data_IF_209357244050
#
_entry.id   IF_209357244050
#
_cell.length_a   1.000
_cell.length_b   1.000
_cell.length_c   1.000
_cell.angle_alpha   90.00
_cell.angle_beta   90.00
_cell.angle_gamma   90.00
#
_symmetry.space_group_name_H-M   'P 1'
#
loop_
_entity.id
_entity.type
_entity.pdbx_description
1 polymer ?
#
# COMPACT_ATOMS: atom_id res chain seq x y z
N UNK A 1 -18.25 -21.21 -22.90
CA UNK A 1 -17.98 -21.23 -21.52
C UNK A 1 -19.60 -21.68 -21.04
N UNK A 2 -19.44 -22.56 -19.91
CA UNK A 2 -20.41 -22.77 -18.75
C UNK A 2 -19.79 -23.35 -17.68
N UNK A 3 -20.04 -22.28 -16.45
CA UNK A 3 -19.63 -22.57 -15.33
C UNK A 3 -20.65 -22.49 -14.06
N UNK A 4 -20.77 -23.29 -12.86
CA UNK A 4 -21.27 -22.87 -11.93
C UNK A 4 -20.39 -23.04 -10.17
N UNK A 5 -20.39 -21.14 -9.70
CA UNK A 5 -19.86 -21.37 -8.50
C UNK A 5 -20.29 -20.73 -7.66
N UNK A 6 -20.08 -20.52 -5.95
CA UNK A 6 -20.57 -20.33 -5.74
C UNK A 6 -21.01 -18.40 -4.84
N UNK A 7 -21.26 -18.28 -4.91
CA UNK A 7 -21.89 -16.62 -4.87
C UNK A 7 -20.22 -16.05 -4.27
N UNK A 8 -20.29 -16.32 -2.72
CA UNK A 8 -19.08 -15.71 -2.04
C UNK A 8 -17.89 -15.85 -2.78
N UNK A 9 -17.44 -16.91 -3.28
CA UNK A 9 -16.08 -17.35 -3.91
C UNK A 9 -15.79 -16.61 -5.20
N UNK A 10 -17.46 -16.29 -5.86
CA UNK A 10 -16.89 -15.00 -6.97
C UNK A 10 -16.89 -14.19 -6.79
N UNK A 11 -17.58 -13.08 -5.64
CA UNK A 11 -17.17 -12.18 -5.15
C UNK A 11 -16.17 -11.38 -4.77
N UNK A 12 -15.18 -12.37 -4.30
CA UNK A 12 -13.88 -12.27 -3.73
C UNK A 12 -13.51 -12.09 -5.44
N UNK A 13 -13.47 -13.09 -6.18
CA UNK A 13 -12.79 -13.50 -7.29
C UNK A 13 -12.71 -11.90 -8.23
N UNK A 14 -14.33 -11.31 -8.43
CA UNK A 14 -14.87 -10.53 -9.01
C UNK A 14 -14.33 -8.51 -8.41
N UNK A 15 -14.19 -8.80 -7.02
CA UNK A 15 -13.78 -7.77 -6.21
C UNK A 15 -12.06 -7.21 -6.18
N UNK A 16 -11.32 -8.70 -6.71
CA UNK A 16 -10.40 -8.19 -6.70
C UNK A 16 -9.88 -7.53 -8.22
N UNK A 17 -10.68 -8.82 -9.07
CA UNK A 17 -10.20 -8.39 -10.44
C UNK A 17 -11.11 -6.42 -10.92
N UNK A 18 -12.38 -5.96 -10.18
CA UNK A 18 -12.42 -4.83 -9.97
C UNK A 18 -11.69 -3.80 -9.77
N UNK A 19 -10.89 -4.00 -8.68
CA UNK A 19 -10.23 -3.07 -7.92
C UNK A 19 -8.77 -2.70 -9.01
N UNK A 20 -8.16 -3.79 -9.99
CA UNK A 20 -7.25 -2.91 -10.71
C UNK A 20 -7.79 -2.73 -11.99
N UNK A 21 -9.40 -2.72 -11.96
CA UNK A 21 -9.56 -1.70 -13.50
C UNK A 21 -10.05 -0.65 -12.95
N UNK A 22 -9.62 0.57 -14.25
CA UNK A 22 -9.72 1.81 -13.80
C UNK A 22 -10.88 1.92 -14.64
N UNK A 23 -11.59 3.00 -13.80
CA UNK A 23 -12.97 3.76 -14.10
C UNK A 23 -13.03 3.99 -15.45
N UNK A 24 -12.56 4.77 -15.69
CA UNK A 24 -12.32 5.51 -17.16
C UNK A 24 -10.74 5.79 -17.83
N UNK A 25 -11.21 4.47 -18.93
CA UNK A 25 -10.38 4.14 -19.44
C UNK A 25 -11.04 4.32 -21.13
N UNK A 26 -10.16 4.89 -21.91
CA UNK A 26 -10.28 4.83 -23.49
C UNK A 26 -10.18 3.87 -24.42
N UNK A 27 -9.64 2.32 -23.46
CA UNK A 27 -9.94 1.43 -24.32
C UNK A 27 -10.50 0.00 -23.40
N UNK A 28 -11.78 -0.10 -24.10
CA UNK A 28 -12.42 -0.48 -24.04
C UNK A 28 -12.69 -2.03 -22.82
N UNK A 29 -11.93 -2.95 -23.21
CA UNK A 29 -11.57 -4.32 -22.83
C UNK A 29 -11.00 -4.14 -21.93
N UNK A 30 -10.00 -2.90 -21.41
CA UNK A 30 -9.47 -3.00 -19.66
C UNK A 30 -10.20 -2.45 -18.83
N UNK A 31 -11.88 -2.11 -19.36
CA UNK A 31 -13.01 -2.22 -18.47
C UNK A 31 -13.59 -4.04 -17.92
N UNK A 32 -12.32 -4.77 -18.17
CA UNK A 32 -13.72 -6.28 -18.48
C UNK A 32 -12.30 -6.92 -17.34
N UNK A 33 -13.25 -8.30 -16.72
CA UNK A 33 -12.82 -9.20 -16.67
C UNK A 33 -12.31 -10.43 -17.60
N UNK A 34 -11.59 -11.22 -17.84
CA UNK A 34 -11.32 -12.06 -18.66
C UNK A 34 -11.46 -13.13 -17.52
N UNK A 35 -12.74 -14.00 -18.10
CA UNK A 35 -13.06 -15.35 -16.85
C UNK A 35 -12.41 -16.56 -18.38
N UNK A 36 -11.96 -17.34 -17.41
CA UNK A 36 -11.41 -18.69 -18.39
C UNK A 36 -11.31 -19.57 -17.45
N UNK A 37 -12.44 -21.22 -17.79
CA UNK A 37 -12.91 -22.12 -16.93
C UNK A 37 -11.85 -23.32 -17.87
N UNK A 38 -11.26 -24.23 -17.09
CA UNK A 38 -10.57 -25.22 -17.67
C UNK A 38 -10.50 -26.42 -16.21
N UNK A 39 -11.22 -27.58 -16.39
CA UNK A 39 -11.30 -28.89 -15.44
C UNK A 39 -12.05 -28.35 -14.93
N UNK A 40 -11.54 -28.13 -13.05
CA UNK A 40 -12.48 -27.81 -12.26
C UNK A 40 -12.41 -26.71 -11.81
N UNK A 41 -11.67 -25.79 -12.47
CA UNK A 41 -11.27 -24.40 -12.04
C UNK A 41 -11.71 -23.08 -13.08
N UNK A 42 -11.62 -22.26 -12.75
CA UNK A 42 -11.68 -20.99 -12.98
C UNK A 42 -10.74 -19.49 -12.32
N UNK A 43 -10.41 -19.07 -14.08
CA UNK A 43 -9.45 -18.04 -13.49
C UNK A 43 -10.25 -17.14 -13.86
N UNK A 44 -9.82 -15.59 -13.06
CA UNK A 44 -10.39 -14.66 -13.37
C UNK A 44 -9.04 -13.32 -13.41
N UNK A 45 -8.64 -12.37 -14.78
CA UNK A 45 -7.79 -11.43 -15.15
C UNK A 45 -8.26 -10.39 -15.27
N UNK A 46 -7.59 -9.52 -14.28
CA UNK A 46 -7.92 -8.07 -15.08
C UNK A 46 -6.62 -7.66 -15.22
N UNK A 47 -6.33 -6.59 -15.68
CA UNK A 47 -5.16 -5.40 -15.51
C UNK A 47 -5.84 -4.21 -16.67
N UNK A 48 -4.86 -2.87 -16.12
CA UNK A 48 -4.58 -2.01 -16.88
C UNK A 48 -3.58 -1.56 -17.33
N UNK A 49 -2.60 -2.42 -17.82
CA UNK A 49 -0.86 -2.63 -18.42
C UNK A 49 0.00 -2.52 -17.90
N UNK A 50 -0.17 -1.85 -16.30
CA UNK A 50 0.92 -1.37 -15.21
C UNK A 50 1.14 -2.58 -14.18
N UNK A 51 -0.22 -3.28 -13.89
CA UNK A 51 -0.38 -4.17 -13.15
C UNK A 51 -1.42 -5.27 -13.64
N UNK A 52 -1.55 -6.47 -13.20
CA UNK A 52 -2.39 -7.63 -13.50
C UNK A 52 -2.19 -8.35 -12.49
N UNK A 53 -3.99 -8.86 -11.86
CA UNK A 53 -4.22 -9.53 -10.98
C UNK A 53 -5.25 -11.09 -11.86
N UNK A 54 -4.58 -12.07 -11.14
CA UNK A 54 -5.08 -13.50 -12.02
C UNK A 54 -5.69 -14.31 -10.39
N UNK A 55 -6.91 -14.03 -10.33
CA UNK A 55 -7.18 -14.87 -9.49
C UNK A 55 -8.13 -16.30 -9.51
N UNK A 56 -7.57 -17.42 -9.04
CA UNK A 56 -8.34 -18.97 -9.53
C UNK A 56 -9.25 -19.39 -8.64
N UNK A 57 -10.42 -20.12 -8.31
CA UNK A 57 -11.07 -20.65 -7.80
C UNK A 57 -11.74 -22.04 -8.54
N UNK A 58 -12.18 -22.54 -7.23
CA UNK A 58 -12.64 -24.01 -8.00
C UNK A 58 -14.08 -23.70 -8.48
N UNK A 59 -14.40 -24.27 -9.39
CA UNK A 59 -16.01 -23.61 -9.49
C UNK A 59 -16.36 -25.77 -10.69
N UNK A 60 -17.69 -25.74 -10.72
CA UNK A 60 -18.08 -27.14 -11.17
C UNK A 60 -18.35 -26.08 -12.94
N UNK A 61 -17.14 -27.15 -13.71
CA UNK A 61 -17.28 -26.79 -15.40
C UNK A 61 -17.98 -27.74 -15.94
N UNK A 62 -19.12 -26.91 -16.55
CA UNK A 62 -19.59 -27.54 -17.63
C UNK A 62 -19.04 -27.54 -18.86
N UNK A 63 -18.86 -26.97 -19.20
CA UNK A 63 -18.22 -26.22 -20.60
C UNK A 63 -17.19 -25.58 -20.26
N UNK A 64 -15.83 -26.08 -21.02
CA UNK A 64 -14.50 -25.04 -20.70
C UNK A 64 -14.81 -24.03 -21.94
N UNK A 65 -13.81 -23.09 -21.58
CA UNK A 65 -14.01 -21.73 -22.21
C UNK A 65 -13.53 -20.49 -21.54
N UNK A 66 -13.75 -19.54 -22.35
CA UNK A 66 -13.54 -17.97 -22.04
C UNK A 66 -14.31 -17.11 -22.70
N UNK A 67 -14.79 -16.09 -21.75
CA UNK A 67 -15.11 -15.14 -22.23
C UNK A 67 -14.53 -13.29 -21.56
N UNK A 68 -15.30 -12.39 -21.99
CA UNK A 68 -14.76 -10.89 -21.08
C UNK A 68 -15.68 -10.33 -20.59
N UNK A 69 -15.72 -9.75 -19.66
CA UNK A 69 -17.06 -9.01 -19.06
C UNK A 69 -16.58 -7.84 -18.21
N UNK A 70 -17.69 -6.81 -18.37
CA UNK A 70 -17.73 -5.55 -17.79
C UNK A 70 -17.38 -5.89 -16.12
N UNK A 71 -16.48 -5.79 -15.86
CA UNK A 71 -15.69 -5.99 -14.05
C UNK A 71 -16.68 -5.65 -12.73
N UNK A 72 -16.70 -4.13 -12.82
CA UNK A 72 -17.76 -3.06 -12.32
C UNK A 72 -19.44 -4.02 -12.29
N UNK A 73 -19.53 -4.18 -13.55
CA UNK A 73 -20.86 -4.63 -13.66
C UNK A 73 -21.42 -6.13 -13.29
N UNK A 74 -20.40 -6.64 -13.37
CA UNK A 74 -20.31 -8.28 -12.73
C UNK A 74 -20.32 -8.17 -10.88
N UNK A 75 -19.44 -7.51 -10.93
CA UNK A 75 -19.26 -7.51 -9.08
C UNK A 75 -20.63 -6.86 -8.60
N UNK A 76 -21.09 -5.53 -9.18
CA UNK A 76 -22.15 -4.92 -8.71
C UNK A 76 -23.02 -5.89 -8.86
N UNK A 77 -23.44 -6.83 -9.74
CA UNK A 77 -24.85 -8.28 -9.27
C UNK A 77 -24.36 -9.08 -8.54
N UNK A 78 -23.47 -8.99 -8.36
CA UNK A 78 -23.06 -10.71 -7.54
C UNK A 78 -22.88 -10.31 -6.16
N UNK A 79 -22.39 -9.02 -5.87
CA UNK A 79 -22.56 -8.01 -4.57
C UNK A 79 -24.17 -8.41 -4.05
N UNK A 80 -25.32 -8.13 -5.11
CA UNK A 80 -26.35 -7.74 -4.63
C UNK A 80 -27.02 -9.46 -4.98
N UNK A 81 -26.59 -10.29 -4.76
CA UNK A 81 -27.10 -12.03 -5.07
C UNK A 81 -27.49 -12.42 -3.48
N UNK A 82 -27.98 -13.11 -3.46
CA UNK A 82 -28.41 -13.76 -2.01
C UNK A 82 -26.99 -14.36 -1.51
N UNK A 83 -26.78 -14.45 -0.29
CA UNK A 83 -25.08 -15.33 0.17
C UNK A 83 -25.88 -16.92 0.00
N UNK A 84 -24.66 -17.58 -0.19
CA UNK A 84 -24.61 -18.84 -0.44
C UNK A 84 -25.32 -19.34 -1.56
N UNK A 85 -25.94 -18.62 -2.48
CA UNK A 85 -26.31 -18.41 -3.93
C UNK A 85 -25.03 -19.35 -4.76
N UNK A 86 -26.04 -20.50 -5.41
CA UNK A 86 -24.91 -21.02 -6.89
C UNK A 86 -25.33 -20.22 -7.84
N UNK A 87 -24.04 -19.67 -8.31
CA UNK A 87 -24.48 -18.25 -9.40
C UNK A 87 -23.80 -19.28 -10.85
N UNK A 88 -24.40 -19.72 -11.72
CA UNK A 88 -24.20 -19.90 -13.08
C UNK A 88 -24.05 -19.28 -14.36
N UNK A 89 -22.64 -19.17 -14.95
CA UNK A 89 -21.90 -18.12 -15.88
C UNK A 89 -21.77 -18.95 -17.32
N UNK A 90 -22.58 -18.54 -18.08
CA UNK A 90 -23.24 -19.32 -19.48
C UNK A 90 -22.63 -18.11 -20.46
N UNK A 91 -21.41 -17.87 -21.07
CA UNK A 91 -20.68 -17.53 -22.05
C UNK A 91 -21.43 -18.26 -23.80
N UNK A 92 -21.90 -17.56 -24.61
CA UNK A 92 -21.81 -17.88 -25.90
C UNK A 92 -21.47 -17.05 -26.88
N UNK A 93 -20.57 -17.22 -27.41
CA UNK A 93 -19.61 -17.01 -28.72
C UNK A 93 -20.96 -16.48 -29.73
N UNK A 94 -21.78 -16.75 -30.19
CA UNK A 94 -22.22 -16.53 -31.16
C UNK A 94 -23.34 -15.49 -31.17
N UNK A 95 -23.87 -15.12 -29.62
CA UNK A 95 -24.25 -14.05 -29.31
C UNK A 95 -23.32 -13.09 -28.39
N UNK A 96 -22.18 -12.94 -28.10
CA UNK A 96 -21.65 -12.34 -27.80
C UNK A 96 -22.19 -11.89 -26.37
N UNK A 97 -22.62 -12.94 -25.67
CA UNK A 97 -23.37 -12.37 -24.58
C UNK A 97 -22.65 -13.53 -23.15
N UNK A 98 -22.81 -12.97 -21.85
CA UNK A 98 -22.64 -14.11 -20.83
C UNK A 98 -24.04 -13.54 -20.00
N UNK A 99 -25.06 -14.57 -19.84
CA UNK A 99 -25.71 -14.78 -19.08
C UNK A 99 -24.99 -15.48 -17.51
N UNK A 100 -25.76 -14.81 -16.60
CA UNK A 100 -25.73 -14.55 -15.25
C UNK A 100 -27.43 -15.22 -14.56
N UNK A 101 -26.73 -16.04 -13.72
CA UNK A 101 -27.83 -17.03 -13.16
C UNK A 101 -28.16 -16.99 -11.81
N UNK A 102 -28.90 -16.93 -11.06
CA UNK A 102 -28.98 -17.16 -9.72
C UNK A 102 -30.14 -17.20 -9.15
N UNK A 103 -31.02 -18.54 -8.84
CA UNK A 103 -32.30 -18.82 -8.36
C UNK A 103 -33.57 -18.40 -9.16
N UNK A 104 -34.22 -17.55 -9.27
CA UNK A 104 -34.87 -16.48 -10.02
C UNK A 104 -34.08 -15.41 -10.86
N UNK A 105 -33.20 -14.88 -10.92
CA UNK A 105 -32.61 -13.71 -11.29
C UNK A 105 -31.77 -14.33 -12.47
N UNK A 106 -31.71 -13.28 -13.80
CA UNK A 106 -31.61 -13.55 -14.77
C UNK A 106 -30.52 -12.07 -15.63
N UNK A 107 -29.35 -12.71 -15.89
CA UNK A 107 -28.74 -10.97 -16.63
C UNK A 107 -28.08 -11.33 -17.37
N UNK A 108 -28.33 -10.61 -18.57
CA UNK A 108 -27.71 -11.20 -20.10
C UNK A 108 -26.58 -9.64 -19.93
N UNK A 109 -25.17 -9.65 -20.33
CA UNK A 109 -24.35 -8.34 -20.30
C UNK A 109 -23.75 -8.90 -21.53
N UNK A 110 -23.33 -7.85 -22.37
CA UNK A 110 -22.50 -7.56 -23.15
C UNK A 110 -20.93 -8.10 -23.32
N UNK A 111 -19.93 -9.40 -23.88
CA UNK A 111 -18.97 -9.22 -23.88
C UNK A 111 -18.22 -8.73 -25.32
N UNK A 112 -16.73 -8.56 -24.97
CA UNK A 112 -15.81 -7.96 -25.95
C UNK A 112 -14.66 -9.50 -26.00
N UNK A 113 -14.35 -9.98 -27.28
CA UNK A 113 -13.80 -10.77 -27.51
C UNK A 113 -12.62 -10.90 -26.61
N UNK A 114 -12.45 -12.69 -26.33
CA UNK A 114 -10.94 -13.03 -25.55
C UNK A 114 -9.74 -12.46 -26.08
N UNK A 115 -9.56 -12.31 -27.55
CA UNK A 115 -8.63 -12.44 -28.34
C UNK A 115 -8.28 -10.44 -27.89
N UNK A 116 -9.05 -9.97 -27.61
CA UNK A 116 -8.56 -8.27 -27.26
C UNK A 116 -7.92 -7.87 -26.00
N UNK A 117 -7.83 -9.13 -25.02
CA UNK A 117 -7.89 -9.03 -24.23
C UNK A 117 -6.16 -8.68 -23.58
N UNK A 118 -5.64 -7.98 -22.81
CA UNK A 118 -4.13 -8.14 -23.45
C UNK A 118 -3.37 -8.76 -21.92
N UNK A 119 -2.65 -9.75 -22.66
CA UNK A 119 -1.82 -10.55 -21.32
C UNK A 119 -0.41 -10.15 -20.93
N UNK A 120 -0.15 -9.43 -19.95
CA UNK A 120 1.46 -8.93 -19.21
C UNK A 120 1.84 -10.07 -19.81
N UNK A 121 3.00 -9.65 -20.83
CA UNK A 121 4.39 -10.87 -21.44
C UNK A 121 5.42 -11.26 -19.77
N UNK A 122 5.28 -12.56 -20.05
CA UNK A 122 6.61 -13.33 -18.64
C UNK A 122 7.48 -12.39 -18.61
N UNK A 123 8.02 -12.36 -17.44
CA UNK A 123 9.61 -12.15 -17.29
C UNK A 123 10.17 -12.93 -16.59
N UNK A 124 11.44 -12.92 -17.08
CA UNK A 124 12.62 -14.01 -16.40
C UNK A 124 13.15 -12.72 -14.86
N UNK A 125 12.76 -13.64 -13.87
CA UNK A 125 12.82 -13.03 -12.79
C UNK A 125 14.67 -13.61 -11.87
N UNK A 126 15.22 -12.70 -11.61
CA UNK A 126 16.49 -12.64 -10.93
C UNK A 126 16.43 -12.89 -10.04
N UNK A 127 15.21 -13.02 -8.80
CA UNK A 127 15.12 -13.43 -7.76
C UNK A 127 13.63 -13.58 -7.16
N UNK A 128 14.10 -15.03 -6.57
CA UNK A 128 12.54 -15.33 -6.24
C UNK A 128 12.74 -16.01 -4.73
N UNK A 129 11.96 -15.65 -3.52
CA UNK A 129 11.80 -15.98 -2.24
C UNK A 129 10.89 -15.95 -1.52
N UNK A 130 10.17 -16.66 -0.35
CA UNK A 130 8.75 -16.43 0.12
C UNK A 130 9.42 -15.69 1.29
N UNK A 131 8.47 -14.59 1.82
CA UNK A 131 8.15 -13.94 3.13
C UNK A 131 7.14 -14.07 3.27
N UNK A 132 6.60 -14.05 4.81
CA UNK A 132 5.42 -14.11 5.42
C UNK A 132 4.61 -12.91 5.11
N UNK A 133 3.17 -13.03 4.59
CA UNK A 133 2.50 -12.11 4.73
C UNK A 133 2.55 -10.45 5.91
N UNK A 134 2.78 -11.41 7.05
CA UNK A 134 2.79 -10.07 8.26
C UNK A 134 4.06 -9.64 7.83
N UNK A 135 5.33 -9.72 7.30
CA UNK A 135 6.62 -9.36 7.02
C UNK A 135 6.40 -7.72 6.31
N UNK A 136 5.96 -8.75 5.25
CA UNK A 136 5.57 -7.66 3.91
C UNK A 136 4.45 -6.83 4.72
N UNK A 137 3.78 -6.78 5.08
CA UNK A 137 2.32 -6.04 5.26
C UNK A 137 2.98 -4.95 6.34
N UNK A 138 4.21 -5.35 7.41
CA UNK A 138 4.85 -3.96 8.39
C UNK A 138 5.37 -3.49 7.62
N UNK A 139 6.77 -3.75 6.25
CA UNK A 139 7.19 -2.70 5.30
C UNK A 139 6.33 -2.12 4.42
N UNK A 140 4.96 -2.49 4.18
CA UNK A 140 4.65 -1.35 2.93
C UNK A 140 3.37 -0.70 4.01
N UNK A 141 3.17 -1.19 4.91
CA UNK A 141 2.17 -0.34 5.46
C UNK A 141 2.59 0.49 6.49
N UNK A 142 4.19 -0.01 7.00
CA UNK A 142 4.75 1.74 7.65
C UNK A 142 5.60 2.31 6.67
N UNK A 143 5.97 1.89 5.38
CA UNK A 143 6.10 3.07 4.65
C UNK A 143 5.25 3.74 3.94
N UNK A 144 3.89 3.46 3.38
CA UNK A 144 2.95 3.75 2.06
C UNK A 144 2.99 5.36 1.96
N UNK A 145 2.85 5.56 3.48
CA UNK A 145 2.27 6.99 4.09
C UNK A 145 3.30 8.04 3.16
N UNK A 146 4.41 7.67 3.25
CA UNK A 146 5.46 8.73 2.82
C UNK A 146 5.41 8.77 1.15
N UNK A 147 4.76 7.92 0.79
CA UNK A 147 4.93 8.32 -0.84
C UNK A 147 4.32 9.21 -1.68
N UNK A 148 5.49 9.58 -2.02
CA UNK A 148 5.02 10.45 -3.22
C UNK A 148 3.16 10.80 -4.20
N UNK A 149 2.65 11.56 -4.24
CA UNK A 149 1.53 12.27 -5.34
C UNK A 149 2.03 13.18 -6.05
N UNK A 150 3.49 13.52 -6.13
CA UNK A 150 3.54 14.42 -7.41
C UNK A 150 3.97 13.78 -8.73
N UNK A 151 3.25 14.06 -9.62
CA UNK A 151 3.13 13.43 -11.27
C UNK A 151 5.09 14.00 -11.84
N UNK A 152 5.26 15.14 -11.36
CA UNK A 152 6.90 15.24 -11.90
C UNK A 152 7.96 14.36 -10.98
N UNK A 153 7.73 14.25 -10.02
CA UNK A 153 8.58 13.00 -9.13
C UNK A 153 8.35 11.94 -9.04
N UNK A 154 7.48 11.41 -10.91
CA UNK A 154 7.25 9.86 -10.49
C UNK A 154 8.48 8.68 -10.05
N UNK A 155 9.02 8.42 -9.89
CA UNK A 155 10.26 8.21 -9.11
C UNK A 155 10.01 7.88 -8.13
N UNK A 156 9.20 8.79 -7.38
CA UNK A 156 8.65 8.53 -5.57
C UNK A 156 7.17 8.44 -5.45
N UNK A 157 6.75 7.73 -6.69
CA UNK A 157 5.29 7.54 -6.59
C UNK A 157 5.07 5.91 -6.14
N UNK A 158 6.03 5.57 -5.18
CA UNK A 158 6.26 4.13 -4.69
C UNK A 158 7.18 4.00 -3.84
N UNK A 159 7.29 2.99 -3.38
CA UNK A 159 8.10 2.49 -2.21
C UNK A 159 9.33 1.35 -2.91
N UNK A 160 10.51 2.11 -2.29
CA UNK A 160 11.97 1.16 -3.10
C UNK A 160 12.06 0.38 -2.19
N UNK A 161 12.00 -0.88 -2.60
CA UNK A 161 12.40 -1.84 -2.07
C UNK A 161 13.55 -2.49 -2.58
N UNK A 162 14.63 -2.90 -2.02
CA UNK A 162 15.82 -3.13 -2.15
C UNK A 162 16.65 -4.04 -0.86
N UNK A 163 17.69 -4.91 -0.79
CA UNK A 163 18.41 -4.96 -0.21
C UNK A 163 20.30 -3.93 0.29
N UNK A 164 20.01 -4.33 1.84
CA UNK A 164 21.22 -3.30 2.08
C UNK A 164 21.52 -3.79 3.42
N UNK A 165 22.92 -3.35 4.01
CA UNK A 165 23.52 -3.74 6.02
C UNK A 165 22.14 -2.74 6.21
N UNK A 166 21.73 -3.62 7.46
CA UNK A 166 20.96 -3.15 8.63
C UNK A 166 21.64 -2.03 9.25
N UNK A 167 21.44 -1.66 10.15
CA UNK A 167 21.98 -0.95 11.95
C UNK A 167 22.83 -1.90 12.43
N UNK A 168 23.00 -3.43 12.53
CA UNK A 168 23.54 -4.09 13.26
C UNK A 168 24.57 -4.77 12.26
N UNK A 169 24.38 -4.24 11.38
CA UNK A 169 25.86 -5.16 10.09
C UNK A 169 25.22 -6.54 9.51
N UNK A 170 23.92 -7.04 9.83
CA UNK A 170 23.66 -7.74 9.08
C UNK A 170 22.64 -7.27 7.69
N UNK A 171 22.51 -8.01 6.38
CA UNK A 171 21.97 -7.47 5.30
C UNK A 171 20.17 -8.16 5.46
N UNK A 172 19.45 -7.10 5.21
CA UNK A 172 18.17 -7.06 5.44
C UNK A 172 17.37 -6.59 3.97
N UNK A 173 16.38 -6.89 3.96
CA UNK A 173 15.31 -6.49 2.96
C UNK A 173 14.80 -5.14 3.80
N UNK A 174 15.01 -3.94 2.65
CA UNK A 174 14.57 -2.06 3.25
C UNK A 174 13.44 -2.01 2.44
N UNK A 175 12.58 -1.24 2.65
CA UNK A 175 11.55 -0.43 1.96
C UNK A 175 11.32 0.86 2.84
N UNK A 176 11.73 1.68 1.58
CA UNK A 176 11.90 3.12 2.00
C UNK A 176 10.87 4.14 0.98
N UNK A 177 10.43 4.77 1.56
CA UNK A 177 9.05 5.75 0.68
C UNK A 177 9.58 7.72 1.26
N UNK A 178 9.36 8.20 -0.11
CA UNK A 178 9.90 9.71 0.83
C UNK A 178 8.95 10.84 -0.52
N UNK A 179 8.57 11.43 0.02
CA UNK A 179 8.09 12.98 -1.01
C UNK A 179 8.72 13.82 -0.37
N UNK A 180 10.02 13.97 -0.49
CA UNK A 180 10.44 15.38 -0.36
C UNK A 180 10.47 15.86 1.55
N UNK A 181 9.18 16.01 1.88
CA UNK A 181 8.87 16.34 2.92
C UNK A 181 9.28 15.32 4.62
N UNK A 182 9.13 14.19 4.07
CA UNK A 182 9.24 13.01 5.36
C UNK A 182 9.57 12.08 4.43
N UNK A 183 10.34 11.10 5.56
CA UNK A 183 10.51 9.70 4.93
C UNK A 183 10.36 8.83 5.52
N UNK A 184 9.94 6.93 5.29
CA UNK A 184 9.87 6.40 6.14
C UNK A 184 10.95 5.07 6.10
N UNK A 185 11.56 4.22 6.73
CA UNK A 185 12.65 3.47 5.91
C UNK A 185 12.36 2.60 7.35
N UNK A 186 12.13 1.05 6.67
CA UNK A 186 11.52 -0.12 7.81
C UNK A 186 12.30 -0.98 7.14
N UNK A 187 12.76 -1.83 7.76
CA UNK A 187 13.87 -3.22 7.48
C UNK A 187 12.86 -4.16 8.31
N UNK A 188 13.54 -5.49 7.29
CA UNK A 188 13.12 -7.36 8.00
C UNK A 188 14.15 -7.30 7.65
N UNK A 189 14.46 -8.35 8.08
CA UNK A 189 15.35 -9.99 7.75
C UNK A 189 15.40 -10.46 6.53
N UNK A 190 16.35 -10.52 5.96
CA UNK A 190 16.49 -11.09 4.83
C UNK A 190 16.34 -12.53 4.77
N UNK A 191 15.06 -12.38 3.79
CA UNK A 191 14.63 -13.74 3.12
C UNK A 191 15.51 -14.61 2.47
N UNK A 192 15.57 -15.92 2.39
CA UNK A 192 16.51 -16.94 1.86
C UNK A 192 16.05 -16.61 0.21
N UNK A 193 16.54 -16.85 -0.93
CA UNK A 193 16.57 -16.12 -2.02
C UNK A 193 16.71 -14.92 -2.79
N UNK A 194 16.52 -14.26 -1.31
CA UNK A 194 16.53 -12.64 -1.90
C UNK A 194 18.14 -11.87 -1.79
N UNK A 195 19.11 -12.28 -2.22
CA UNK A 195 20.33 -12.18 -2.19
C UNK A 195 20.68 -11.58 -3.07
N UNK A 196 20.78 -11.69 -4.28
CA UNK A 196 20.60 -11.00 -5.54
C UNK A 196 19.42 -10.25 -6.40
N UNK A 197 18.51 -9.94 -5.45
CA UNK A 197 17.18 -8.73 -5.78
C UNK A 197 17.66 -7.42 -5.92
N UNK A 198 17.08 -7.14 -7.27
CA UNK A 198 17.59 -5.61 -7.58
C UNK A 198 16.81 -5.13 -7.06
N UNK A 199 17.06 -3.71 -6.60
CA UNK A 199 16.35 -2.67 -5.74
C UNK A 199 15.65 -2.35 -7.13
N UNK A 200 14.39 -2.27 -6.70
CA UNK A 200 12.53 -1.57 -7.75
C UNK A 200 12.03 -0.78 -6.78
N UNK A 201 11.36 0.25 -7.42
CA UNK A 201 10.20 0.89 -7.03
C UNK A 201 8.71 0.23 -7.11
N UNK A 202 8.53 -0.59 -6.66
CA UNK A 202 7.06 -0.50 -6.25
C UNK A 202 5.49 0.35 -6.35
N UNK A 203 4.84 0.30 -7.33
CA UNK A 203 4.32 1.56 -7.64
C UNK A 203 3.36 1.50 -6.58
N UNK A 204 2.42 2.66 -6.30
CA UNK A 204 1.78 2.97 -5.01
C UNK A 204 0.46 2.42 -5.27
N UNK A 205 0.00 2.10 -6.51
CA UNK A 205 -0.97 1.19 -6.58
C UNK A 205 -1.00 -0.33 -6.55
N UNK A 206 0.32 -0.75 -6.35
CA UNK A 206 0.38 -1.97 -6.65
C UNK A 206 0.55 -2.23 -5.06
N UNK A 207 1.34 -1.42 -4.81
CA UNK A 207 1.08 -1.13 -2.81
C UNK A 207 -0.23 -1.55 -2.39
N UNK A 208 -1.05 -1.24 -2.37
CA UNK A 208 -2.44 -0.82 -2.33
C UNK A 208 -3.36 -2.16 -2.63
N UNK A 209 -2.93 -2.58 -4.08
CA UNK A 209 -3.06 -4.06 -4.22
C UNK A 209 -2.92 -5.17 -3.43
N UNK A 210 -1.27 -5.39 -3.58
CA UNK A 210 -0.42 -6.21 -2.69
C UNK A 210 -1.12 -6.35 -0.68
N UNK A 211 -1.59 -5.22 -0.47
CA UNK A 211 -2.23 -4.92 1.20
C UNK A 211 -3.44 -6.27 1.11
N UNK A 212 -4.06 -6.10 0.30
CA UNK A 212 -5.45 -7.09 0.30
C UNK A 212 -4.91 -8.51 0.15
N UNK A 213 -3.89 -8.78 -0.21
CA UNK A 213 -3.38 -10.26 -0.32
C UNK A 213 -2.65 -10.89 1.12
N UNK A 214 -2.25 -9.38 1.66
CA UNK A 214 -1.45 -10.40 3.11
C UNK A 214 -2.82 -9.77 4.24
N UNK A 215 -3.61 -10.33 4.58
CA UNK A 215 -4.70 -10.55 5.38
C UNK A 215 -4.53 -11.58 6.62
N UNK A 216 -4.08 -12.82 5.65
CA UNK A 216 -3.47 -13.72 7.13
C UNK A 216 -2.20 -14.16 7.33
N UNK A 217 -1.70 -13.30 8.27
CA UNK A 217 0.14 -13.33 8.80
C UNK A 217 0.78 -14.33 8.96
N UNK A 218 0.21 -15.40 8.75
CA UNK A 218 1.27 -16.40 8.76
C UNK A 218 1.20 -17.33 7.48
N UNK A 219 0.14 -16.78 5.95
CA UNK A 219 0.68 -16.92 4.76
C UNK A 219 1.99 -16.94 4.21
N UNK A 220 3.05 -17.88 3.64
CA UNK A 220 3.90 -17.82 2.53
C UNK A 220 3.42 -16.52 1.34
N UNK A 221 3.81 -15.79 1.26
CA UNK A 221 4.18 -15.18 -0.24
C UNK A 221 5.00 -15.23 -1.23
N UNK A 222 4.74 -16.07 -2.27
CA UNK A 222 6.08 -16.08 -3.08
C UNK A 222 5.97 -14.59 -3.72
N UNK A 223 7.51 -14.18 -3.74
CA UNK A 223 7.57 -13.06 -4.23
C UNK A 223 8.60 -13.19 -5.61
N UNK A 224 8.90 -12.30 -6.24
CA UNK A 224 9.91 -12.65 -7.62
C UNK A 224 9.87 -11.38 -8.13
N UNK A 225 11.32 -11.11 -8.45
CA UNK A 225 11.44 -9.78 -8.98
C UNK A 225 12.37 -9.61 -10.36
N UNK A 226 12.35 -8.50 -11.00
CA UNK A 226 13.31 -8.42 -11.77
C UNK A 226 13.75 -6.91 -11.91
N UNK A 227 14.11 -6.35 -12.52
CA UNK A 227 14.36 -4.87 -12.92
C UNK A 227 13.30 -4.32 -13.69
N UNK A 228 12.29 -4.66 -14.26
CA UNK A 228 10.74 -4.04 -14.94
C UNK A 228 9.81 -4.69 -14.17
N UNK A 229 9.71 -5.90 -13.21
CA UNK A 229 8.40 -6.43 -12.88
C UNK A 229 8.72 -6.80 -11.61
N UNK A 230 7.22 -6.61 -10.69
CA UNK A 230 7.37 -7.26 -9.32
C UNK A 230 6.19 -8.61 -9.34
N UNK A 231 6.67 -9.55 -9.04
CA UNK A 231 4.77 -10.65 -8.79
C UNK A 231 5.21 -10.86 -7.37
N UNK A 232 3.85 -10.92 -6.60
CA UNK A 232 3.63 -11.25 -5.32
C UNK A 232 2.54 -12.52 -5.78
N UNK A 233 2.79 -13.72 -4.94
CA UNK A 233 1.95 -14.74 -5.52
C UNK A 233 1.25 -15.64 -4.12
N UNK A 234 -0.10 -15.84 -3.84
CA UNK A 234 -0.29 -16.69 -3.11
C UNK A 234 -1.05 -17.93 -3.57
N UNK A 235 -1.63 -18.84 -2.82
CA UNK A 235 -1.69 -20.16 -3.85
C UNK A 235 -2.82 -19.70 -4.92
N UNK A 236 -3.80 -19.12 -4.54
CA UNK A 236 -4.87 -18.87 -5.92
C UNK A 236 -4.24 -17.65 -6.38
N UNK A 237 -3.92 -16.21 -6.04
CA UNK A 237 -3.55 -15.22 -6.63
C UNK A 237 -2.36 -14.59 -6.76
N UNK A 238 -2.32 -14.35 -8.23
CA UNK A 238 -1.00 -13.87 -8.59
C UNK A 238 -1.18 -12.48 -8.87
N UNK A 239 -0.26 -10.92 -8.36
CA UNK A 239 -0.42 -10.07 -8.82
C UNK A 239 1.31 -9.68 -8.97
N UNK A 240 1.09 -9.15 -10.41
CA UNK A 240 2.42 -8.89 -10.74
C UNK A 240 1.93 -7.58 -11.42
N UNK A 241 2.99 -6.57 -11.52
CA UNK A 241 3.18 -5.54 -11.67
C UNK A 241 4.70 -4.91 -12.49
N UNK A 242 4.73 -4.09 -13.04
CA UNK A 242 5.73 -3.53 -13.67
C UNK A 242 6.35 -2.68 -12.31
N UNK A 243 7.56 -2.21 -12.47
CA UNK A 243 8.11 -1.18 -11.56
C UNK A 243 8.20 -0.01 -11.72
N UNK A 244 8.15 1.19 -11.35
CA UNK A 244 8.70 2.70 -11.99
C UNK A 244 9.95 2.47 -12.68
N UNK A 245 10.06 2.79 -13.30
CA UNK A 245 11.45 2.87 -14.33
C UNK A 245 11.78 4.27 -14.31
N UNK A 246 13.15 4.07 -12.89
CA UNK A 246 13.90 5.20 -12.03
C UNK A 246 14.62 5.09 -11.26
N UNK A 247 15.29 6.41 -11.27
CA UNK A 247 16.77 5.86 -9.64
C UNK A 247 16.10 6.34 -8.61
N UNK A 248 15.65 5.63 -7.43
CA UNK A 248 15.37 6.43 -6.66
C UNK A 248 16.63 6.90 -5.63
N UNK A 249 16.38 8.17 -5.16
CA UNK A 249 17.38 9.48 -4.77
C UNK A 249 17.99 8.56 -2.90
N UNK A 250 19.48 9.24 -3.34
CA UNK A 250 19.86 8.49 -1.82
C UNK A 250 19.19 9.21 -0.63
N UNK A 251 18.38 8.31 0.14
CA UNK A 251 18.07 8.80 0.83
C UNK A 251 18.58 8.66 2.43
N UNK A 252 20.00 8.23 2.38
CA UNK A 252 20.81 7.78 3.73
C UNK A 252 21.72 9.16 3.54
N UNK A 253 21.28 10.05 2.71
CA UNK A 253 22.15 11.73 3.10
C UNK A 253 20.70 12.08 3.81
N UNK A 254 19.92 12.42 3.85
CA UNK A 254 18.97 12.65 4.31
C UNK A 254 18.26 12.15 5.94
N UNK A 255 18.46 11.14 6.55
CA UNK A 255 18.38 10.43 7.56
C UNK A 255 19.24 11.53 8.63
N UNK A 256 18.81 11.90 9.30
CA UNK A 256 19.86 12.47 10.13
C UNK A 256 20.85 11.76 11.12
N UNK A 257 21.87 12.05 11.58
CA UNK A 257 23.02 10.91 12.36
C UNK A 257 23.41 11.66 13.17
N UNK A 258 22.98 13.32 13.63
CA UNK A 258 23.26 13.95 14.27
C UNK A 258 22.77 14.51 15.70
N UNK A 259 21.37 14.04 15.82
CA UNK A 259 20.41 14.70 16.43
C UNK A 259 20.08 13.89 18.31
N UNK A 260 20.73 14.42 18.47
CA UNK A 260 20.89 14.50 20.32
C UNK A 260 19.96 14.45 21.53
N UNK A 261 18.69 15.59 21.06
CA UNK A 261 17.99 15.89 22.30
C UNK A 261 17.20 14.79 21.62
N UNK A 262 16.68 14.14 22.97
CA UNK A 262 15.86 12.93 23.07
C UNK A 262 14.19 13.31 23.64
N UNK A 263 13.41 13.61 23.10
CA UNK A 263 11.80 13.10 23.32
C UNK A 263 11.37 11.96 23.57
N UNK A 264 10.66 11.56 24.81
CA UNK A 264 9.90 10.47 24.58
C UNK A 264 8.78 10.50 24.83
N UNK A 265 7.58 10.37 24.37
CA UNK A 265 6.04 10.47 24.50
C UNK A 265 5.14 9.38 24.30
N UNK A 266 4.31 8.93 25.26
CA UNK A 266 3.14 8.41 24.32
C UNK A 266 2.31 8.62 23.05
N UNK A 267 2.55 7.57 22.14
CA UNK A 267 2.22 7.71 20.67
C UNK A 267 1.01 8.36 20.67
N UNK A 268 0.32 7.80 21.55
CA UNK A 268 -1.57 7.74 21.46
C UNK A 268 -1.42 8.98 21.46
N UNK A 269 -1.23 9.68 23.05
CA UNK A 269 -1.23 10.90 23.40
C UNK A 269 -1.09 11.78 22.41
N UNK A 270 0.06 11.88 21.95
CA UNK A 270 0.86 12.79 21.11
C UNK A 270 -0.42 13.24 19.97
N UNK A 271 -0.56 11.79 19.27
CA UNK A 271 -1.04 11.69 17.83
C UNK A 271 -2.45 12.81 19.02
N UNK A 272 -3.01 12.22 18.94
CA UNK A 272 -4.15 12.93 19.63
C UNK A 272 -4.26 14.42 20.03
N UNK A 273 -3.42 14.94 20.88
CA UNK A 273 -2.83 16.55 21.22
C UNK A 273 -2.98 16.66 19.68
N UNK A 274 -1.86 16.20 19.06
CA UNK A 274 -1.86 17.30 17.47
C UNK A 274 -2.91 17.29 17.04
N UNK A 275 -3.84 16.04 17.15
CA UNK A 275 -5.22 16.49 16.15
C UNK A 275 -6.38 17.53 16.72
N UNK A 276 -6.18 17.45 17.98
CA UNK A 276 -6.89 18.66 19.22
C UNK A 276 -6.72 19.90 18.65
N UNK A 277 -5.52 20.16 18.60
CA UNK A 277 -5.01 21.80 18.39
C UNK A 277 -4.51 21.98 17.10
N UNK A 278 -4.49 21.33 16.09
CA UNK A 278 -4.55 21.15 14.78
C UNK A 278 -5.71 21.45 14.09
N UNK A 279 -7.12 21.08 14.63
CA UNK A 279 -8.46 21.44 14.46
C UNK A 279 -8.34 22.79 13.93
N UNK A 280 -7.86 24.05 14.95
CA UNK A 280 -8.13 25.68 14.31
C UNK A 280 -6.71 25.78 13.26
N UNK A 281 -5.89 25.15 13.01
CA UNK A 281 -4.89 25.43 11.53
C UNK A 281 -5.54 25.90 10.60
N UNK A 282 -5.23 26.60 9.82
CA UNK A 282 -5.48 26.84 8.69
C UNK A 282 -5.49 26.03 7.65
N UNK A 283 -6.25 25.27 6.85
CA UNK A 283 -5.43 24.62 5.60
C UNK A 283 -4.66 24.61 4.53
N UNK A 284 -3.97 25.78 4.89
CA UNK A 284 -3.01 26.01 4.14
C UNK A 284 -1.68 25.81 4.48
N UNK A 285 -1.25 25.86 6.21
CA UNK A 285 -0.14 26.16 6.84
C UNK A 285 -0.42 24.54 7.55
N UNK A 286 -1.51 24.20 7.86
CA UNK A 286 -1.28 22.78 9.15
C UNK A 286 -0.19 22.64 10.15
N UNK A 287 0.48 24.13 10.45
CA UNK A 287 1.38 23.84 10.97
C UNK A 287 0.83 23.46 12.84
N UNK A 288 2.39 23.12 13.10
CA UNK A 288 1.96 22.84 14.96
C UNK A 288 3.26 23.11 15.48
N UNK A 289 3.14 24.30 16.64
CA UNK A 289 4.77 24.71 17.03
C UNK A 289 4.43 23.40 18.06
N UNK A 290 6.09 22.84 18.16
CA UNK A 290 6.42 21.97 19.51
C UNK A 290 7.45 23.10 20.66
N UNK A 291 7.13 23.41 21.22
CA UNK A 291 7.69 23.70 22.84
C UNK A 291 8.33 23.02 23.56
N UNK A 292 9.56 22.43 23.44
CA UNK A 292 9.92 21.06 24.18
C UNK A 292 10.78 22.14 25.61
N UNK A 293 10.70 21.63 26.33
CA UNK A 293 10.99 22.02 28.29
C UNK A 293 11.18 20.71 28.75
N UNK A 294 11.84 21.05 30.13
CA UNK A 294 11.98 19.51 31.26
C UNK A 294 11.15 19.68 31.30
N UNK A 295 10.42 17.81 31.04
CA UNK A 295 9.60 16.78 31.37
C UNK A 295 8.28 17.68 30.77
N UNK A 296 8.29 18.75 29.55
CA UNK A 296 7.31 19.11 29.25
C UNK A 296 7.04 19.27 27.55
N UNK A 297 5.93 19.23 27.12
CA UNK A 297 6.01 19.22 25.62
C UNK A 297 4.40 20.21 25.54
N UNK A 298 4.57 21.42 25.24
CA UNK A 298 3.72 22.41 24.72
C UNK A 298 3.35 22.27 23.07
N UNK A 299 2.24 21.77 22.52
CA UNK A 299 1.60 21.93 21.48
C UNK A 299 1.02 23.03 21.29
N UNK A 300 1.03 23.75 20.44
CA UNK A 300 0.38 25.01 19.77
C UNK A 300 0.14 25.49 18.14
N UNK A 301 -0.71 26.07 18.38
CA UNK A 301 -1.19 26.42 16.67
C UNK A 301 -2.32 28.06 16.96
N UNK A 302 -1.22 28.60 16.33
CA UNK A 302 -1.92 29.94 16.07
C UNK A 302 -2.20 30.70 14.84
N UNK A 303 -3.17 30.68 14.10
CA UNK A 303 -3.90 30.93 12.76
C UNK A 303 -4.98 31.86 13.07
N UNK A 304 -4.77 33.33 12.47
CA UNK A 304 -5.26 34.41 12.67
C UNK A 304 -6.58 34.81 12.15
N UNK A 305 -7.07 33.74 11.77
CA UNK A 305 -8.61 33.61 10.78
C UNK A 305 -9.77 32.63 11.47
N UNK A 306 -8.77 31.95 12.14
CA UNK A 306 -9.48 30.63 12.95
C UNK A 306 -9.45 30.75 14.71
N UNK A 307 -8.49 30.81 15.03
CA UNK A 307 -8.04 31.27 16.64
C UNK A 307 -6.65 30.75 16.76
N UNK A 308 -7.03 30.53 18.18
CA UNK A 308 -5.46 29.87 18.34
C UNK A 308 -5.91 28.41 19.63
N UNK A 309 -5.06 27.71 19.35
CA UNK A 309 -5.19 26.73 20.41
C UNK A 309 -3.70 26.29 20.92
N UNK A 310 -4.03 26.02 22.23
CA UNK A 310 -2.41 25.28 22.84
C UNK A 310 -2.93 23.60 24.08
N UNK A 311 -1.98 23.10 24.06
CA UNK A 311 -1.96 22.04 24.54
C UNK A 311 -0.94 21.37 24.76
N UNK A 312 -0.53 21.17 26.72
CA UNK A 312 0.69 20.28 27.37
C UNK A 312 0.78 19.20 27.51
N UNK A 313 1.27 18.48 27.37
CA UNK A 313 1.91 16.72 27.18
C UNK A 313 3.21 16.88 28.19
N UNK A 314 3.11 16.11 29.52
CA UNK A 314 4.12 15.37 30.24
C UNK A 314 4.93 14.91 29.61
N UNK A 315 6.38 14.49 29.28
CA UNK A 315 6.94 13.97 28.43
C UNK A 315 8.30 13.83 29.06
N UNK A 316 9.04 12.73 28.27
CA UNK A 316 10.42 12.39 28.87
C UNK A 316 10.99 13.51 28.07
N UNK A 317 11.69 14.73 28.38
CA UNK A 317 12.57 15.37 28.23
C UNK A 317 13.20 16.35 28.85
N UNK A 318 14.79 16.21 28.60
CA UNK A 318 15.98 17.02 29.45
C UNK A 318 16.79 17.46 29.09
N UNK A 319 16.56 17.88 27.81
CA UNK A 319 17.45 18.67 27.20
C UNK A 319 17.39 20.70 27.16
N UNK A 320 18.20 21.27 26.68
CA UNK A 320 18.02 22.99 26.83
C UNK A 320 16.51 23.05 25.96
N UNK A 321 16.04 23.83 26.27
CA UNK A 321 14.69 24.18 25.29
C UNK A 321 15.04 24.48 23.67
N UNK A 322 13.56 23.51 22.74
CA UNK A 322 13.82 23.90 21.27
C UNK A 322 12.44 24.49 20.77
N UNK A 323 12.08 25.58 20.63
CA UNK A 323 11.41 25.71 19.33
C UNK A 323 11.10 24.77 17.69
N UNK A 324 10.03 24.40 17.56
CA UNK A 324 10.16 23.49 16.17
C UNK A 324 9.05 23.41 15.91
N UNK A 325 8.76 23.63 14.69
CA UNK A 325 7.43 23.35 13.91
C UNK A 325 7.24 22.57 12.82
N UNK A 326 5.89 21.67 12.36
CA UNK A 326 5.96 20.70 11.84
C UNK A 326 4.58 20.91 11.61
N UNK A 327 4.30 20.41 10.29
CA UNK A 327 3.27 19.85 9.43
C UNK A 327 2.44 19.01 10.30
N UNK A 328 1.21 19.22 10.81
CA UNK A 328 0.08 18.54 11.97
C UNK A 328 -0.17 17.20 11.00
N UNK A 329 -0.25 16.87 9.72
CA UNK A 329 -0.66 16.28 8.90
C UNK A 329 0.31 14.88 8.79
N UNK A 330 1.76 15.58 8.81
CA UNK A 330 2.84 14.79 8.83
C UNK A 330 3.56 13.97 10.61
N UNK A 331 3.28 14.95 10.84
CA UNK A 331 3.36 14.48 12.58
C UNK A 331 2.20 13.21 12.79
N UNK A 332 0.52 12.88 12.53
CA UNK A 332 -0.04 12.25 13.23
C UNK A 332 0.27 11.14 12.19
N UNK A 333 0.89 11.19 11.00
CA UNK A 333 0.81 9.91 10.31
C UNK A 333 1.82 9.23 10.66
N UNK A 334 2.89 9.96 11.22
CA UNK A 334 4.33 9.27 11.73
C UNK A 334 3.49 8.56 13.04
N UNK A 335 3.14 9.25 14.07
CA UNK A 335 2.98 8.72 15.22
C UNK A 335 1.77 7.83 15.37
N UNK A 336 0.85 7.45 14.34
CA UNK A 336 0.19 6.53 13.64
C UNK A 336 0.56 5.11 13.66
N UNK A 337 1.95 5.44 13.06
CA UNK A 337 3.37 4.15 12.69
C UNK A 337 3.76 3.63 13.92
N UNK A 338 3.68 3.66 15.16
CA UNK A 338 3.67 3.18 16.60
C UNK A 338 2.56 2.44 17.63
N UNK A 339 3.34 1.23 17.13
CA UNK A 339 2.13 0.15 17.70
C UNK A 339 1.84 0.00 19.02
N UNK A 340 3.13 -0.09 20.10
CA UNK A 340 2.71 -0.55 21.56
C UNK A 340 3.69 0.36 22.49
N UNK A 341 4.51 1.39 21.75
CA UNK A 341 5.35 1.30 22.81
C UNK A 341 5.73 3.52 22.57
N UNK A 342 6.40 4.18 23.19
CA UNK A 342 6.56 5.67 23.11
C UNK A 342 7.15 5.91 21.84
N UNK A 343 6.58 6.80 21.35
CA UNK A 343 7.34 7.43 19.85
C UNK A 343 8.88 8.44 20.76
N UNK A 344 9.66 8.17 19.92
CA UNK A 344 11.04 8.71 20.03
C UNK A 344 11.57 9.51 19.29
N UNK A 345 11.35 11.02 19.51
CA UNK A 345 11.92 12.18 18.69
C UNK A 345 13.22 12.56 19.06
N UNK A 346 14.13 12.37 17.81
CA UNK A 346 15.51 12.85 17.97
C UNK A 346 15.65 13.99 17.27
N UNK A 347 15.86 15.41 17.89
CA UNK A 347 15.99 16.64 17.41
C UNK A 347 17.63 17.27 17.43
N UNK A 348 17.77 18.05 16.37
CA UNK A 348 19.62 18.67 17.05
C UNK A 348 18.96 20.21 16.96
N UNK A 349 18.34 20.69 15.69
CA UNK A 349 17.90 22.76 15.90
C UNK A 349 16.49 22.62 15.25
N UNK A 350 16.21 24.23 15.53
CA UNK A 350 14.78 24.09 15.29
C UNK A 350 14.83 24.24 13.10
N UNK A 351 15.62 24.13 12.80
CA UNK A 351 15.78 23.81 11.10
C UNK A 351 16.34 22.92 10.71
N UNK A 352 16.40 21.45 11.55
CA UNK A 352 16.89 20.72 11.11
C UNK A 352 16.08 18.97 10.96
N UNK A 353 16.18 18.51 10.06
CA UNK A 353 15.03 17.42 10.10
C UNK A 353 14.91 16.74 11.14
N UNK A 354 14.20 16.28 11.62
CA UNK A 354 13.61 14.89 12.69
C UNK A 354 13.69 13.94 12.27
N UNK A 355 14.35 12.87 13.29
CA UNK A 355 14.58 11.52 13.23
C UNK A 355 12.96 11.10 14.37
N UNK A 356 12.02 9.94 13.97
CA UNK A 356 11.38 9.59 14.91
C UNK A 356 11.42 8.35 14.64
N UNK A 357 11.30 6.97 16.08
CA UNK A 357 11.10 5.39 15.88
C UNK A 357 10.47 5.67 16.83
N UNK A 358 9.54 4.30 17.15
CA UNK A 358 8.83 3.51 18.32
C UNK A 358 10.30 2.86 19.37
N UNK A 359 10.15 3.28 20.51
CA UNK A 359 11.15 2.93 21.64
C UNK A 359 12.34 3.21 21.30
N UNK A 360 13.14 2.04 21.41
CA UNK A 360 14.19 1.79 20.76
C UNK A 360 14.57 0.42 19.26
N UNK A 361 13.56 0.45 18.38
CA UNK A 361 13.88 -0.30 17.55
C UNK A 361 14.09 0.82 16.68
N UNK A 362 15.12 0.26 15.90
CA UNK A 362 15.89 0.49 14.30
C UNK A 362 15.31 0.20 13.22
N UNK A 363 15.04 -0.53 13.36
CA UNK A 363 13.91 -1.56 12.24
C UNK A 363 13.33 -0.63 11.66
N UNK A 364 12.51 0.34 12.37
CA UNK A 364 11.55 1.49 11.61
C UNK A 364 11.89 2.65 12.42
N UNK A 365 12.12 3.61 11.22
CA UNK A 365 12.62 5.10 11.59
C UNK A 365 11.86 6.24 10.40
N UNK A 366 11.42 6.68 10.68
CA UNK A 366 10.79 8.50 10.09
C UNK A 366 11.72 9.39 10.51
N UNK A 367 11.96 10.19 9.16
CA UNK A 367 11.90 11.62 9.33
C UNK A 367 10.72 12.25 8.88
N UNK A 368 10.87 13.50 9.69
CA UNK A 368 10.00 14.53 9.23
C UNK A 368 10.87 15.94 9.00
N UNK A 369 10.61 16.78 7.97
CA UNK A 369 11.25 18.24 7.72
C UNK A 369 10.40 19.11 8.71
N UNK A 370 11.40 19.94 9.38
CA UNK A 370 10.51 20.87 9.90
C UNK A 370 9.59 22.08 8.97
N UNK A 371 9.05 22.87 9.92
CA UNK A 371 8.30 24.18 9.10
C UNK A 371 8.95 25.41 9.98
N UNK A 372 8.65 26.45 9.13
CA UNK A 372 8.99 27.81 10.04
C UNK A 372 7.49 27.85 10.24
N UNK A 373 7.50 28.27 11.93
CA UNK A 373 6.10 28.91 12.79
C UNK A 373 6.64 30.31 13.08
#
# INVERSE_FOLDING_TARGET
>A
MKISIERGTLLKAVAQAQSVVERRNTIPILANVLIEAEGDTVQFRATDLDIEVVDRANAQVERAGATTVAATTLHEIVRKLPDGALVSLTADAATGRLTVEAGRSNFSLATLPREDFPVMATAEYQSNFAAKAAVLRRLFDKSKFAISTEETRYYLNGVYMHITDGSTGDRVLRCVATDGHRLARIDADLPGGAEAMPGVIVPRKTVGELRKLLDDDDMDIAVSVSETKVRFATPNITLTSKVIDGTFPDYTRVIPVGNTRRLEVDATEFAQAVDRVATVSSERSRAVKLQLEEDRLILSVNAPDSGAAEEELAVAYSDEHLDIGFNAKYLLEIANQVDRENAVFMFNSSGDPTLMREGNDDSAVYVVMPMRV
#
